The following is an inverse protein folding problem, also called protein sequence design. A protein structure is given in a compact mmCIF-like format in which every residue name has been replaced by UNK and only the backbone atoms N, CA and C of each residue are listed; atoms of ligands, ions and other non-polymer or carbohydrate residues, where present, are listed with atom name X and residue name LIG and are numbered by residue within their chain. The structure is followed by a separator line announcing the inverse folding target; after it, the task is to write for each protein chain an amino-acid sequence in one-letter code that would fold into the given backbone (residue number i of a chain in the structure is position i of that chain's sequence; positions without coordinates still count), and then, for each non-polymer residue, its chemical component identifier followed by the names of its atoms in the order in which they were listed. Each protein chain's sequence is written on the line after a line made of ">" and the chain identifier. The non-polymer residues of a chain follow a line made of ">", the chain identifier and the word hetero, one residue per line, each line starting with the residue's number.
data_IF_620530585226
#
_entry.id   IF_620530585226
#
_cell.length_a   1.000
_cell.length_b   1.000
_cell.length_c   1.000
_cell.angle_alpha   90.00
_cell.angle_beta   90.00
_cell.angle_gamma   90.00
#
_symmetry.space_group_name_H-M   'P 1'
#
loop_
_entity.id
_entity.type
_entity.pdbx_description
1 polymer ?
#
# COMPACT_ATOMS: atom_id res chain seq x y z
N UNK A 1 20.22 9.14 -9.32
CA UNK A 1 19.93 7.62 -9.00
C UNK A 1 18.88 7.28 -9.67
N UNK A 2 18.58 5.71 -10.23
CA UNK A 2 17.46 5.63 -11.10
C UNK A 2 16.33 5.44 -10.00
N UNK A 3 15.09 5.85 -10.28
CA UNK A 3 13.78 5.33 -9.47
C UNK A 3 13.36 4.24 -10.00
N UNK A 4 12.97 3.52 -8.80
CA UNK A 4 12.10 2.13 -8.89
C UNK A 4 10.77 2.38 -9.94
N UNK A 5 10.16 1.15 -10.17
CA UNK A 5 8.96 1.53 -10.58
C UNK A 5 8.42 1.80 -8.99
N UNK A 6 8.42 1.09 -8.23
CA UNK A 6 7.04 1.23 -6.99
C UNK A 6 7.50 2.50 -6.47
N UNK A 7 8.80 3.24 -6.32
CA UNK A 7 9.04 4.54 -6.22
C UNK A 7 8.05 5.93 -7.15
N UNK A 8 8.23 5.25 -8.15
CA UNK A 8 7.41 6.05 -9.18
C UNK A 8 6.02 6.05 -9.18
N UNK A 9 5.69 4.81 -8.92
CA UNK A 9 3.73 4.75 -7.99
C UNK A 9 3.54 5.12 -7.18
N UNK A 10 4.69 4.98 -5.67
CA UNK A 10 4.53 5.76 -4.93
C UNK A 10 4.40 7.30 -5.01
N UNK A 11 5.01 8.28 -5.51
CA UNK A 11 4.92 9.21 -6.08
C UNK A 11 3.84 9.46 -7.07
N UNK A 12 3.41 8.85 -7.99
CA UNK A 12 1.89 8.80 -8.29
C UNK A 12 0.68 8.91 -7.08
N UNK A 13 0.82 8.07 -6.63
CA UNK A 13 -0.15 8.37 -5.27
C UNK A 13 0.06 9.16 -4.85
N UNK A 14 1.09 9.63 -4.26
CA UNK A 14 0.91 10.85 -3.28
C UNK A 14 0.52 12.27 -4.42
N UNK A 15 0.71 11.99 -5.55
CA UNK A 15 0.44 13.61 -6.25
C UNK A 15 -0.66 13.26 -6.41
N UNK A 16 -1.71 11.71 -6.20
CA UNK A 16 -3.06 12.02 -7.00
C UNK A 16 -3.73 12.04 -5.19
N UNK A 17 -3.40 11.99 -4.50
CA UNK A 17 -4.28 11.94 -2.89
C UNK A 17 -4.69 13.04 -3.00
N UNK A 18 -6.27 13.16 -2.05
CA UNK A 18 -7.19 14.59 -1.81
C UNK A 18 -6.08 15.26 -1.13
N UNK A 19 -5.84 16.59 -0.85
CA UNK A 19 -5.48 17.59 -0.16
C UNK A 19 -5.65 17.50 1.11
N UNK A 20 -4.61 17.82 1.83
CA UNK A 20 -4.92 17.38 3.34
C UNK A 20 -4.58 15.86 3.77
N UNK A 21 -4.44 15.09 3.25
CA UNK A 21 -4.51 13.72 3.48
C UNK A 21 -2.97 13.64 4.08
N UNK A 22 -3.15 12.47 5.35
CA UNK A 22 -2.15 12.51 6.13
C UNK A 22 -1.74 10.98 4.89
N UNK A 23 -0.28 10.77 4.78
CA UNK A 23 0.05 9.43 4.43
C UNK A 23 1.77 9.51 5.08
N UNK A 24 2.31 8.40 4.78
CA UNK A 24 3.02 7.80 5.99
C UNK A 24 3.97 7.22 4.99
N UNK A 25 4.72 6.52 4.58
CA UNK A 25 5.71 5.79 3.83
C UNK A 25 6.12 4.22 4.73
N UNK A 26 5.58 3.12 5.01
CA UNK A 26 6.13 2.12 6.05
C UNK A 26 7.13 1.28 5.25
N UNK A 27 8.23 1.79 5.86
CA UNK A 27 9.89 0.30 5.40
C UNK A 27 9.52 -0.57 6.17
N UNK A 28 9.42 -1.66 5.89
CA UNK A 28 9.58 -3.22 6.69
C UNK A 28 10.33 -4.06 5.89
N UNK A 29 11.61 -3.99 6.64
CA UNK A 29 12.07 -5.04 5.85
C UNK A 29 12.50 -6.14 6.69
N UNK A 30 11.46 -6.74 7.34
CA UNK A 30 11.66 -7.51 7.96
C UNK A 30 10.55 -9.26 7.60
N UNK A 31 9.92 -8.34 6.41
CA UNK A 31 8.87 -9.02 6.10
C UNK A 31 7.73 -8.71 7.14
N UNK A 32 6.30 -9.91 6.83
CA UNK A 32 5.19 -9.96 8.02
C UNK A 32 4.10 -9.09 6.82
N UNK A 33 4.15 -9.00 5.86
CA UNK A 33 2.96 -8.41 5.57
C UNK A 33 2.81 -7.12 5.64
N UNK A 34 2.98 -6.72 6.09
CA UNK A 34 2.81 -4.92 6.54
C UNK A 34 2.54 -3.91 5.63
N UNK A 35 1.34 -3.67 5.17
CA UNK A 35 1.26 -2.78 3.74
C UNK A 35 2.19 -1.76 4.17
N UNK A 36 2.71 -1.01 2.74
CA UNK A 36 3.97 0.05 2.65
C UNK A 36 3.38 1.21 2.94
N UNK A 37 1.85 1.63 3.03
CA UNK A 37 1.49 3.67 2.90
C UNK A 37 0.32 3.09 4.48
N UNK A 38 0.48 3.88 5.32
CA UNK A 38 -0.90 4.37 5.72
C UNK A 38 -1.17 5.56 5.34
N UNK A 39 -2.16 5.80 5.72
CA UNK A 39 -3.01 6.99 4.85
C UNK A 39 -4.21 7.11 5.74
N UNK A 40 -4.50 8.48 6.13
CA UNK A 40 -6.17 8.98 6.65
C UNK A 40 -6.18 10.68 5.71
N UNK A 41 -7.60 10.21 4.76
CA UNK A 41 -7.92 11.18 3.76
C UNK A 41 -8.89 12.06 4.64
N UNK A 42 -9.36 11.69 5.59
CA UNK A 42 -10.72 12.35 6.53
C UNK A 42 -11.08 11.14 7.27
N UNK A 43 -10.61 11.27 8.80
CA UNK A 43 -11.25 10.82 9.94
C UNK A 43 -11.22 8.86 9.51
N UNK A 44 -10.63 8.66 8.40
CA UNK A 44 -10.74 7.01 7.65
C UNK A 44 -9.43 6.27 7.93
N UNK A 45 -8.76 5.71 8.64
CA UNK A 45 -7.73 5.39 8.46
C UNK A 45 -7.29 3.79 7.33
N UNK A 46 -6.70 4.33 6.57
CA UNK A 46 -6.81 3.40 5.32
C UNK A 46 -4.96 2.71 5.25
N UNK A 47 -4.88 1.20 5.29
CA UNK A 47 -3.58 0.53 4.69
C UNK A 47 -3.35 0.28 2.82
N UNK A 48 -2.68 0.70 2.44
CA UNK A 48 -2.11 0.69 0.96
C UNK A 48 -0.77 -0.31 1.01
N UNK A 49 -0.97 -1.38 0.17
CA UNK A 49 0.39 -2.14 -0.42
C UNK A 49 0.21 -1.17 -1.94
N UNK A 50 1.65 -1.01 -1.87
CA UNK A 50 1.97 -0.88 -3.54
C UNK A 50 2.71 -1.76 -4.52
N UNK A 51 1.54 -2.02 -5.23
CA UNK A 51 2.16 -3.55 -6.48
C UNK A 51 2.27 -2.76 -7.38
N UNK A 52 3.60 -2.97 -8.19
CA UNK A 52 4.11 -2.64 -9.65
C UNK A 52 4.03 -4.41 -10.38
N UNK A 53 2.76 -3.91 -11.57
CA UNK A 53 2.44 -5.59 -12.04
C UNK A 53 3.51 -5.91 -13.31
N UNK A 54 3.56 -7.20 -13.60
CA UNK A 54 4.74 -7.48 -14.54
C UNK A 54 3.73 -7.63 -15.72
N UNK A 55 3.50 -7.37 -16.94
CA UNK A 55 2.31 -8.28 -17.85
C UNK A 55 1.02 -8.16 -16.97
N UNK A 56 0.75 -9.28 -16.44
CA UNK A 56 -0.66 -9.92 -16.09
C UNK A 56 -0.67 -10.14 -14.75
N UNK A 57 0.65 -10.24 -13.97
CA UNK A 57 0.93 -11.21 -12.88
C UNK A 57 0.89 -10.30 -11.82
N UNK A 58 -0.11 -10.33 -10.74
CA UNK A 58 0.00 -9.50 -9.69
C UNK A 58 0.63 -10.25 -8.62
N UNK A 59 2.00 -10.09 -7.57
CA UNK A 59 2.27 -10.93 -6.87
C UNK A 59 1.73 -10.99 -5.26
N UNK A 60 1.23 -11.32 -4.85
CA UNK A 60 1.05 -11.26 -3.46
C UNK A 60 1.35 -12.52 -2.73
N UNK A 61 2.37 -12.09 -1.73
CA UNK A 61 2.74 -13.11 -0.97
C UNK A 61 2.07 -13.70 0.21
N UNK A 62 2.07 -14.63 0.87
CA UNK A 62 0.89 -15.52 2.10
C UNK A 62 1.33 -14.35 3.30
N UNK A 63 2.40 -13.82 3.70
CA UNK A 63 2.09 -12.82 4.57
C UNK A 63 1.31 -11.48 4.34
N UNK A 64 1.30 -10.86 3.13
CA UNK A 64 0.49 -10.34 2.79
C UNK A 64 -0.95 -10.26 2.83
N UNK A 65 -1.20 -11.45 2.43
CA UNK A 65 -2.63 -11.76 2.12
C UNK A 65 -3.28 -12.15 3.78
N UNK A 66 -2.32 -12.76 4.53
CA UNK A 66 -3.09 -13.01 5.86
C UNK A 66 -3.02 -11.14 6.57
N UNK A 67 -1.98 -10.66 6.62
CA UNK A 67 -2.21 -9.54 6.80
C UNK A 67 -3.39 -8.64 6.75
N UNK A 68 -4.01 -8.68 5.40
CA UNK A 68 -4.98 -8.22 4.79
C UNK A 68 -6.46 -8.50 5.19
N UNK A 69 -5.82 -9.62 5.49
CA UNK A 69 -7.24 -10.92 5.67
C UNK A 69 -7.44 -10.84 7.03
N UNK A 70 -6.61 -10.79 7.79
CA UNK A 70 -6.91 -10.19 9.41
C UNK A 70 -7.69 -9.50 9.58
N UNK A 71 -6.57 -8.26 8.93
CA UNK A 71 -7.55 -6.44 9.24
C UNK A 71 -8.93 -6.40 8.75
N UNK A 72 -9.55 -6.66 7.65
CA UNK A 72 -10.59 -6.88 7.10
C UNK A 72 -11.95 -7.59 7.71
N UNK A 73 -11.43 -8.71 8.74
CA UNK A 73 -11.93 -8.99 9.35
C UNK A 73 -12.31 -8.79 10.19
N UNK A 74 -11.51 -7.89 10.78
CA UNK A 74 -12.00 -6.82 12.39
C UNK A 74 -12.49 -5.54 12.13
N UNK A 75 -12.91 -4.90 10.50
CA UNK A 75 -13.70 -3.72 9.74
C UNK A 75 -12.33 -3.03 9.62
N UNK A 76 -11.27 -3.59 9.20
CA UNK A 76 -10.25 -2.44 8.93
C UNK A 76 -10.61 -2.22 7.59
N UNK A 77 -9.81 -0.96 6.59
CA UNK A 77 -9.64 -0.87 5.70
C UNK A 77 -8.62 -0.72 4.91
N UNK A 78 -8.13 -1.99 4.03
CA UNK A 78 -6.53 -2.17 3.43
C UNK A 78 -6.79 -2.47 1.44
N UNK A 79 -6.27 -1.64 1.06
CA UNK A 79 -6.17 -2.22 -0.21
C UNK A 79 -4.79 -2.35 -1.10
N UNK A 80 -5.21 -3.10 -1.98
CA UNK A 80 -4.01 -3.18 -2.92
C UNK A 80 -3.93 -2.25 -4.30
N UNK A 81 -2.76 -1.45 -4.34
CA UNK A 81 -2.74 -0.60 -5.28
C UNK A 81 -1.84 -1.08 -6.69
N UNK A 82 -2.19 -1.67 -7.59
CA UNK A 82 -1.39 -2.26 -8.58
C UNK A 82 -1.46 -0.97 -9.71
N UNK A 83 -0.47 -1.16 -10.84
CA UNK A 83 0.31 -0.61 -11.56
C UNK A 83 0.78 -1.42 -12.89
#
# INVERSE_FOLDING_TARGET
>A
MASTPESGLWRAFKAAAPPKTFLQRIENRHGGGIPDVYAMPDRLPVWIELKVTNRQHLKVSPHQVAWHTAYWARGGLSYFLAK
#
